data_IF_738180825696
#
_entry.id   IF_738180825696
#
_cell.length_a   1.000
_cell.length_b   1.000
_cell.length_c   1.000
_cell.angle_alpha   90.00
_cell.angle_beta   90.00
_cell.angle_gamma   90.00
#
_symmetry.space_group_name_H-M   'P 1'
#
loop_
_entity.id
_entity.type
_entity.pdbx_description
1 polymer ?
#
# COMPACT_ATOMS: atom_id res chain seq x y z
N UNK A 1 -8.49 -18.88 -0.58
CA UNK A 1 -9.06 -17.88 -1.37
C UNK A 1 -7.86 -17.01 -1.83
N UNK A 2 -7.68 -16.83 -3.32
CA UNK A 2 -6.76 -15.97 -3.71
C UNK A 2 -7.60 -14.62 -3.36
N UNK A 3 -5.89 -13.68 -3.44
CA UNK A 3 -7.11 -12.31 -2.79
C UNK A 3 -7.36 -11.56 -3.97
N UNK A 4 -8.56 -11.51 -4.15
CA UNK A 4 -8.53 -10.36 -5.33
C UNK A 4 -8.27 -8.79 -4.96
N UNK A 5 -7.62 -9.02 -5.72
CA UNK A 5 -6.89 -7.51 -5.80
C UNK A 5 -7.03 -5.84 -6.38
N UNK A 6 -7.65 -6.40 -7.60
CA UNK A 6 -8.39 -5.71 -8.37
C UNK A 6 -9.72 -4.65 -7.90
N UNK A 7 -10.22 -5.11 -6.95
CA UNK A 7 -11.60 -4.12 -6.26
C UNK A 7 -10.73 -3.25 -5.09
N UNK A 8 -9.39 -3.26 -4.97
CA UNK A 8 -8.87 -2.52 -4.33
C UNK A 8 -8.32 -0.94 -4.68
N UNK A 9 -8.66 -0.63 -6.42
CA UNK A 9 -7.86 0.51 -6.65
C UNK A 9 -9.13 1.04 -6.65
N UNK A 10 -8.93 2.65 -6.12
CA UNK A 10 -9.61 3.15 -5.86
C UNK A 10 -10.23 3.48 -4.39
N UNK A 11 -9.76 2.34 -3.63
CA UNK A 11 -9.67 2.55 -2.19
C UNK A 11 -8.63 3.25 -1.72
N UNK A 12 -8.87 4.17 -0.57
CA UNK A 12 -8.12 4.31 0.49
C UNK A 12 -7.37 3.08 0.89
N UNK A 13 -6.07 3.53 1.79
CA UNK A 13 -5.21 2.99 2.24
C UNK A 13 -5.46 2.21 3.65
N UNK A 14 -6.13 3.42 4.54
CA UNK A 14 -7.12 2.59 5.81
C UNK A 14 -7.99 1.31 5.35
N UNK A 15 -8.89 1.80 3.92
CA UNK A 15 -9.82 0.60 4.07
C UNK A 15 -8.85 -0.81 3.35
N UNK A 16 -8.15 -0.86 2.76
CA UNK A 16 -7.27 -2.02 2.45
C UNK A 16 -6.72 -2.66 3.34
N UNK A 17 -6.07 -1.65 4.43
CA UNK A 17 -5.55 -2.46 6.05
C UNK A 17 -6.18 -3.21 6.52
N UNK A 18 -7.65 -2.22 6.75
CA UNK A 18 -8.77 -2.93 7.40
C UNK A 18 -8.77 -4.02 6.82
N UNK A 19 -9.11 -4.24 5.86
CA UNK A 19 -9.37 -5.76 4.71
C UNK A 19 -8.59 -7.04 5.39
N UNK A 20 -7.42 -6.30 5.35
CA UNK A 20 -5.87 -7.18 5.14
C UNK A 20 -6.04 -7.55 6.22
N UNK A 21 -6.57 -6.62 7.27
CA UNK A 21 -6.28 -6.98 8.83
C UNK A 21 -5.03 -6.74 9.32
N UNK A 22 -4.42 -5.81 8.68
CA UNK A 22 -2.85 -5.34 8.76
C UNK A 22 -2.86 -4.33 9.74
N UNK A 23 -2.21 -4.23 10.82
CA UNK A 23 -2.01 -3.00 11.74
C UNK A 23 -0.89 -2.22 10.80
N UNK A 24 -1.05 -0.78 11.11
CA UNK A 24 -0.07 0.41 10.15
C UNK A 24 1.18 0.06 10.55
N UNK A 25 1.55 -0.21 12.05
CA UNK A 25 3.05 -0.43 11.92
C UNK A 25 3.56 -1.70 11.28
N UNK A 26 3.15 -2.87 10.52
CA UNK A 26 3.57 -3.79 9.81
C UNK A 26 3.65 -2.95 7.94
N UNK A 27 2.95 -1.84 7.60
CA UNK A 27 3.36 -1.06 7.00
C UNK A 27 4.19 -0.29 6.43
N UNK A 28 5.39 -0.85 5.63
CA UNK A 28 6.85 -0.10 4.73
C UNK A 28 6.31 0.71 3.92
N UNK A 29 6.65 2.29 4.09
CA UNK A 29 6.67 3.31 3.38
C UNK A 29 7.51 3.29 2.16
N UNK A 30 7.29 3.36 0.90
CA UNK A 30 8.44 3.16 0.31
C UNK A 30 8.17 3.94 -0.77
N UNK A 31 9.22 5.29 -1.19
CA UNK A 31 9.08 6.50 -1.56
C UNK A 31 10.29 6.65 -2.77
N UNK A 32 10.48 7.03 -3.81
CA UNK A 32 10.89 7.41 -5.30
C UNK A 32 11.59 8.78 -4.70
N UNK A 33 12.77 9.18 -5.38
CA UNK A 33 13.77 10.08 -5.42
C UNK A 33 13.03 10.84 -6.31
N UNK A 34 12.78 12.50 -6.02
CA UNK A 34 13.43 13.04 -4.62
C UNK A 34 12.58 13.08 -3.46
N UNK A 35 12.24 12.24 -3.27
CA UNK A 35 11.35 12.39 -1.88
C UNK A 35 8.88 12.17 -1.86
N UNK A 36 9.07 11.79 -2.85
CA UNK A 36 7.69 10.94 -3.04
C UNK A 36 7.29 10.11 -2.74
N UNK A 37 6.98 9.88 -1.98
CA UNK A 37 5.93 8.84 -1.42
C UNK A 37 4.81 7.77 -2.67
N UNK A 38 5.48 6.77 -3.14
CA UNK A 38 4.82 5.82 -4.29
C UNK A 38 3.89 5.27 -3.73
N UNK A 39 4.69 4.20 -2.92
CA UNK A 39 3.97 2.94 -2.58
C UNK A 39 4.12 2.36 -0.97
N UNK A 40 3.46 1.54 -1.01
CA UNK A 40 3.49 1.08 0.62
C UNK A 40 3.52 -0.37 0.48
N UNK A 41 4.44 -1.45 1.30
CA UNK A 41 4.05 -2.66 1.23
C UNK A 41 4.00 -3.26 2.70
N UNK A 42 3.12 -4.39 2.98
CA UNK A 42 2.63 -4.56 3.85
C UNK A 42 2.12 -6.23 3.71
N UNK A 43 2.06 -6.97 4.60
CA UNK A 43 1.53 -8.38 4.68
C UNK A 43 -0.05 -8.44 4.90
N UNK A 44 -0.84 -8.86 3.99
CA UNK A 44 -2.06 -9.34 4.12
C UNK A 44 -2.53 -10.32 4.59
N UNK A 45 -3.39 -10.47 5.91
CA UNK A 45 -3.82 -11.62 6.92
C UNK A 45 -5.00 -12.19 6.51
N UNK A 46 -6.01 -11.72 5.38
CA UNK A 46 -7.43 -12.07 5.24
C UNK A 46 -6.73 -13.59 4.86
N UNK A 47 -5.79 -13.91 4.36
CA UNK A 47 -5.72 -15.33 4.14
C UNK A 47 -4.54 -16.19 4.75
N UNK A 48 -4.87 -17.48 5.42
CA UNK A 48 -3.29 -18.31 6.01
C UNK A 48 -2.74 -19.38 4.66
N UNK A 49 -1.16 -18.90 4.55
CA UNK A 49 -0.29 -18.19 5.35
C UNK A 49 -0.72 -16.67 4.91
N UNK A 50 -0.70 -15.23 5.51
CA UNK A 50 -0.21 -13.76 4.67
C UNK A 50 0.32 -13.87 3.98
N UNK A 51 -0.01 -12.92 2.76
CA UNK A 51 0.72 -12.93 1.32
C UNK A 51 0.87 -11.53 1.17
N UNK A 52 2.07 -11.02 1.10
CA UNK A 52 2.85 -9.63 0.65
C UNK A 52 1.81 -9.17 -0.28
N UNK A 53 2.19 -8.11 -0.05
CA UNK A 53 1.29 -7.15 -1.08
C UNK A 53 2.28 -5.50 -1.13
N UNK A 54 2.32 -5.12 -2.23
CA UNK A 54 2.47 -3.81 -2.51
C UNK A 54 1.35 -3.22 -3.32
N UNK A 55 0.94 -1.85 -2.43
CA UNK A 55 0.27 -0.91 -3.10
C UNK A 55 0.54 0.19 -3.76
N UNK A 56 0.76 0.37 -4.96
CA UNK A 56 0.60 1.52 -5.51
C UNK A 56 0.07 3.10 -5.57
N UNK A 57 0.45 4.42 -4.64
CA UNK A 57 -1.11 5.30 -4.26
C UNK A 57 -1.35 6.17 -5.88
N UNK A 58 -2.36 6.84 -5.92
CA UNK A 58 -2.17 7.68 -6.69
C UNK A 58 -1.75 8.97 -6.52
N UNK A 59 -1.41 9.83 -7.90
CA UNK A 59 -0.83 10.83 -7.96
C UNK A 59 -0.98 11.75 -6.66
N UNK A 60 -0.87 12.17 -5.81
CA UNK A 60 -1.27 13.52 -5.07
C UNK A 60 0.31 14.40 -4.37
N UNK A 61 0.19 15.82 -5.11
CA UNK A 61 0.97 16.30 -4.73
C UNK A 61 1.36 16.40 -3.20
N UNK A 62 0.31 16.06 -2.36
CA UNK A 62 0.50 16.01 -0.57
C UNK A 62 1.63 14.94 -0.07
N UNK A 63 1.78 13.80 -1.16
CA UNK A 63 2.72 12.69 -0.85
C UNK A 63 4.30 13.12 -1.15
N UNK A 64 4.44 14.19 -1.79
CA UNK A 64 5.85 15.27 -1.76
C UNK A 64 6.15 15.64 -0.69
N UNK A 65 7.43 15.28 -0.15
CA UNK A 65 7.73 15.56 0.70
C UNK A 65 9.22 15.36 0.71
N UNK A 66 10.68 16.66 0.68
CA UNK A 66 11.42 16.22 1.12
C UNK A 66 12.24 15.44 2.40
N UNK A 67 11.72 15.66 3.38
CA UNK A 67 11.57 14.85 4.78
C UNK A 67 11.75 13.42 4.64
N UNK A 68 10.40 13.30 4.12
CA UNK A 68 10.27 12.11 3.58
C UNK A 68 9.45 11.74 5.20
N UNK A 69 8.59 12.48 5.33
CA UNK A 69 7.46 12.55 6.83
C UNK A 69 6.55 12.84 5.93
N UNK A 70 5.74 11.64 6.34
CA UNK A 70 4.49 11.17 6.01
C UNK A 70 3.51 11.09 7.30
N UNK A 71 2.31 12.46 7.64
CA UNK A 71 1.45 11.71 8.68
C UNK A 71 0.71 10.38 8.16
N UNK A 72 0.54 9.68 9.52
CA UNK A 72 -0.31 8.09 8.96
C UNK A 72 -1.57 8.52 8.64
N UNK A 73 -2.45 9.75 9.18
CA UNK A 73 -3.76 10.33 8.59
C UNK A 73 -3.16 10.83 7.23
N UNK A 74 -2.27 10.73 6.37
CA UNK A 74 -2.39 11.29 4.93
C UNK A 74 -1.79 10.27 4.15
N UNK A 75 -1.24 9.13 4.75
CA UNK A 75 -1.11 7.56 4.11
C UNK A 75 -2.52 7.29 4.11
N UNK A 76 -2.90 7.26 5.15
CA UNK A 76 -4.64 6.18 5.22
C UNK A 76 -5.21 7.09 4.13
N UNK A 77 -5.43 8.04 3.81
CA UNK A 77 -6.40 8.85 3.09
C UNK A 77 -6.23 8.60 1.61
N UNK A 78 -4.82 8.43 1.56
CA UNK A 78 -4.40 7.87 -0.10
C UNK A 78 -5.26 6.89 -0.92
N UNK A 79 -5.51 7.17 -1.92
CA UNK A 79 -5.96 5.75 -2.81
C UNK A 79 -4.91 5.47 -3.21
N UNK A 80 -5.56 3.91 -3.30
CA UNK A 80 -4.91 3.04 -4.58
C UNK A 80 -4.81 3.25 -5.68
N UNK A 81 -3.76 3.18 -6.65
CA UNK A 81 -3.87 3.60 -8.14
C UNK A 81 -3.57 1.79 -8.90
N UNK A 82 -2.67 1.51 -7.83
CA UNK A 82 -2.42 0.09 -8.41
C UNK A 82 -2.27 -1.16 -7.32
N UNK A 83 -2.13 -2.27 -7.49
CA UNK A 83 -1.84 -3.43 -6.27
C UNK A 83 -1.20 -4.01 -6.97
N UNK A 84 0.01 -4.78 -6.41
CA UNK A 84 1.11 -5.43 -6.90
C UNK A 84 1.50 -6.63 -5.97
N UNK A 85 0.43 -7.52 -6.42
CA UNK A 85 0.61 -9.13 -5.31
C UNK A 85 1.09 -9.48 -6.00
N UNK A 86 2.50 -10.02 -5.18
CA UNK A 86 3.47 -10.71 -5.43
C UNK A 86 4.77 -10.18 -6.78
N UNK A 87 5.63 -9.93 -6.52
CA UNK A 87 6.89 -10.76 -6.94
C UNK A 87 6.58 -12.21 -7.63
N UNK A 88 5.61 -12.40 -8.61
CA UNK A 88 5.48 -14.12 -9.29
C UNK A 88 7.08 -13.97 -9.88
N UNK A 89 7.59 -14.89 -9.17
CA UNK A 89 8.37 -16.04 -10.18
C UNK A 89 8.16 -15.93 -11.51
N UNK A 90 8.64 -15.56 -12.07
CA UNK A 90 9.28 -15.51 -13.57
C UNK A 90 9.85 -16.72 -13.51
N UNK A 91 9.43 -17.62 -14.64
CA UNK A 91 10.55 -19.20 -14.87
C UNK A 91 11.94 -19.12 -14.97
#
# INVERSE_FOLDING_TARGET
>A
MPLNTDDWVGLTVAQVLTRCHTPYEEVELIDEPPGKLRSLAFVCHQSAPGSPVRVVLQTDPALFTPNRDWSRSLVEAQKVAAVVSRLQDQP
#
